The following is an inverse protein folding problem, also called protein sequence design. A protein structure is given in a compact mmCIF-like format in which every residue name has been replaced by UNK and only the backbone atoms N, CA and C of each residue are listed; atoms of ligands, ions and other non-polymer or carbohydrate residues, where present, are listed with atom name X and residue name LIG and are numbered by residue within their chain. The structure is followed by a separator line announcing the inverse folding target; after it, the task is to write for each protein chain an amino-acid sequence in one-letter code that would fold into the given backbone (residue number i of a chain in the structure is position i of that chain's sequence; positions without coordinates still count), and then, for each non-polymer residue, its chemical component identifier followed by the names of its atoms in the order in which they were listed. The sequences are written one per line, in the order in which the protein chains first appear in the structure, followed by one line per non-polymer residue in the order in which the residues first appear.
data_IF_550221556808
#
_entry.id   IF_550221556808
#
_cell.length_a   1.000
_cell.length_b   1.000
_cell.length_c   1.000
_cell.angle_alpha   90.00
_cell.angle_beta   90.00
_cell.angle_gamma   90.00
#
_symmetry.space_group_name_H-M   'P 1'
#
loop_
_entity.id
_entity.type
_entity.pdbx_description
1 polymer ?
#
# COMPACT_ATOMS: atom_id res chain seq x y z
N UNK A 1 23.21 -6.19 -17.38
CA UNK A 1 22.30 -5.24 -16.85
C UNK A 1 20.97 -6.24 -16.75
N UNK A 2 21.25 -6.71 -15.34
CA UNK A 2 19.70 -7.84 -15.25
C UNK A 2 19.11 -6.52 -15.29
N UNK A 3 17.33 -7.31 -15.98
CA UNK A 3 16.07 -6.68 -15.84
C UNK A 3 15.96 -6.06 -14.15
N UNK A 4 15.68 -5.19 -13.95
CA UNK A 4 14.87 -5.19 -12.45
C UNK A 4 13.79 -5.32 -12.66
N UNK A 5 13.47 -6.30 -11.90
CA UNK A 5 12.00 -7.23 -12.10
C UNK A 5 11.49 -6.11 -10.55
N UNK A 6 10.51 -5.65 -10.80
CA UNK A 6 9.76 -4.49 -9.58
C UNK A 6 8.44 -5.52 -9.74
N UNK A 7 8.30 -5.76 -7.86
CA UNK A 7 7.13 -6.00 -7.37
C UNK A 7 6.08 -4.51 -7.10
N UNK A 8 5.17 -4.65 -7.86
CA UNK A 8 3.94 -4.31 -6.82
C UNK A 8 3.07 -3.85 -5.95
N UNK A 9 2.20 -3.47 -5.00
CA UNK A 9 1.26 -3.70 -4.47
C UNK A 9 0.18 -4.54 -5.11
N UNK A 10 -0.46 -5.34 -4.47
CA UNK A 10 -0.95 -6.26 -5.23
C UNK A 10 -2.37 -6.58 -4.54
N UNK A 11 -3.80 -6.72 -5.16
CA UNK A 11 -4.75 -6.88 -4.75
C UNK A 11 -4.65 -9.02 -5.02
N UNK A 12 -4.55 -9.37 -4.05
CA UNK A 12 -4.18 -11.12 -4.17
C UNK A 12 -5.53 -12.08 -4.57
N UNK A 13 -4.81 -12.76 -5.39
CA UNK A 13 -5.58 -13.54 -6.57
C UNK A 13 -6.01 -12.83 -7.49
N UNK A 14 -6.33 -11.45 -7.56
CA UNK A 14 -6.77 -10.24 -8.57
C UNK A 14 -8.43 -10.78 -8.16
N UNK A 15 -8.85 -10.82 -6.77
CA UNK A 15 -10.18 -11.24 -6.26
C UNK A 15 -10.54 -9.57 -6.00
N UNK A 16 -11.63 -9.49 -6.19
CA UNK A 16 -12.78 -8.33 -5.45
C UNK A 16 -13.49 -8.64 -4.41
N UNK A 17 -13.07 -9.79 -3.42
CA UNK A 17 -14.51 -9.76 -2.30
C UNK A 17 -13.48 -9.19 -0.77
N UNK A 18 -14.76 -8.93 -0.34
CA UNK A 18 -14.10 -8.22 0.57
C UNK A 18 -12.95 -9.02 1.71
N UNK A 19 -12.07 -8.61 2.76
CA UNK A 19 -11.13 -9.15 3.32
C UNK A 19 -9.70 -9.68 2.46
N UNK A 20 -9.57 -9.61 0.90
CA UNK A 20 -8.86 -9.74 0.36
C UNK A 20 -8.03 -9.21 0.57
N UNK A 21 -6.64 -10.10 0.90
CA UNK A 21 -5.47 -9.41 1.39
C UNK A 21 -4.58 -8.39 0.42
N UNK A 22 -3.82 -7.30 0.83
CA UNK A 22 -2.84 -6.39 -0.16
C UNK A 22 -2.07 -7.15 0.25
N UNK A 23 -1.01 -7.71 -0.93
CA UNK A 23 0.19 -7.90 -0.77
C UNK A 23 1.27 -7.18 -2.02
N UNK A 24 2.62 -7.43 -1.99
CA UNK A 24 3.02 -7.20 -3.37
C UNK A 24 3.35 -8.78 -4.00
N UNK A 25 3.44 -8.35 -5.66
CA UNK A 25 3.88 -9.29 -6.70
C UNK A 25 4.48 -8.55 -7.68
N UNK A 26 5.53 -9.55 -8.26
CA UNK A 26 5.69 -9.19 -9.31
C UNK A 26 5.02 -8.69 -10.39
N UNK A 27 5.77 -7.61 -11.13
CA UNK A 27 4.39 -7.07 -12.09
C UNK A 27 4.33 -7.80 -13.07
N UNK A 28 3.08 -8.00 -13.69
CA UNK A 28 2.39 -8.56 -14.01
C UNK A 28 1.46 -7.74 -15.31
N UNK A 29 1.17 -6.29 -15.59
CA UNK A 29 -0.05 -5.60 -15.51
C UNK A 29 -1.06 -5.97 -15.80
N UNK A 30 -1.85 -7.05 -14.29
CA UNK A 30 -3.02 -7.11 -13.71
C UNK A 30 -3.61 -5.89 -13.44
N UNK A 31 -4.62 -5.97 -13.06
CA UNK A 31 -5.85 -5.08 -12.63
C UNK A 31 -5.55 -5.20 -11.32
N UNK A 32 -5.45 -6.66 -10.63
CA UNK A 32 -4.62 -6.71 -9.16
C UNK A 32 -3.59 -5.27 -8.67
N UNK A 33 -2.84 -4.71 -9.77
CA UNK A 33 -1.57 -4.18 -9.25
C UNK A 33 -2.08 -2.48 -9.35
N UNK A 34 -2.66 -2.21 -9.95
CA UNK A 34 -3.50 -0.73 -9.99
C UNK A 34 -4.51 -0.20 -9.22
N UNK A 35 -3.88 0.77 -8.66
CA UNK A 35 -5.17 2.00 -7.70
C UNK A 35 -5.00 3.17 -8.59
N UNK A 36 -5.74 3.99 -7.85
CA UNK A 36 -6.40 5.25 -8.35
C UNK A 36 -6.73 5.81 -7.02
N UNK A 37 -6.37 7.23 -6.91
CA UNK A 37 -6.30 7.95 -5.67
C UNK A 37 -7.87 8.58 -5.93
N UNK A 38 -8.90 8.72 -5.04
CA UNK A 38 -10.31 9.52 -4.59
C UNK A 38 -9.91 10.46 -3.46
N UNK A 39 -10.05 11.57 -3.79
CA UNK A 39 -9.56 12.15 -2.83
C UNK A 39 -11.08 12.51 -1.95
N UNK A 40 -11.18 12.23 -0.94
CA UNK A 40 -12.19 11.87 0.12
C UNK A 40 -12.67 13.79 0.63
N UNK A 41 -11.52 14.28 0.86
CA UNK A 41 -10.94 15.68 1.71
C UNK A 41 -9.71 16.00 1.50
N UNK A 42 -9.51 17.36 2.26
CA UNK A 42 -7.93 17.65 2.00
C UNK A 42 -7.23 16.98 2.33
N UNK A 43 -5.65 16.25 1.10
CA UNK A 43 -5.12 15.40 1.62
C UNK A 43 -5.59 14.29 1.87
N UNK A 44 -6.75 13.69 1.95
CA UNK A 44 -7.24 11.89 2.21
C UNK A 44 -7.60 11.80 1.13
N UNK A 45 -7.59 10.43 1.17
CA UNK A 45 -7.77 9.71 -0.01
C UNK A 45 -8.30 8.29 0.31
N UNK A 46 -8.74 7.71 -1.00
CA UNK A 46 -9.58 6.64 -0.92
C UNK A 46 -8.23 5.91 -1.62
N UNK A 47 -7.52 5.03 -1.46
CA UNK A 47 -6.91 4.01 -2.90
C UNK A 47 -7.71 2.82 -3.36
N UNK A 48 -8.82 3.37 -4.01
CA UNK A 48 -9.58 2.47 -5.25
C UNK A 48 -8.64 1.39 -6.22
N UNK A 49 -9.16 0.26 -5.82
CA UNK A 49 -8.39 -1.20 -6.53
C UNK A 49 -9.29 -1.22 -7.59
N UNK A 50 -8.06 -1.51 -9.41
CA UNK A 50 -9.24 -1.49 -10.45
C UNK A 50 -8.97 -3.12 -10.45
N UNK A 51 -9.00 -4.10 -9.60
CA UNK A 51 -9.63 -5.16 -9.35
C UNK A 51 -11.02 -4.99 -9.42
N UNK A 52 -11.35 -4.70 -8.61
CA UNK A 52 -13.05 -4.25 -8.10
C UNK A 52 -13.79 -3.36 -9.03
N UNK A 53 -13.12 -2.80 -9.77
CA UNK A 53 -13.73 -1.51 -11.01
C UNK A 53 -14.21 -0.24 -10.08
N UNK A 54 -12.98 -0.20 -9.49
CA UNK A 54 -12.95 1.05 -8.28
C UNK A 54 -14.62 0.88 -7.02
N UNK A 55 -14.89 -0.08 -7.17
CA UNK A 55 -16.47 -0.52 -6.23
C UNK A 55 -15.67 -0.59 -4.86
N UNK A 56 -14.08 -0.93 -4.99
CA UNK A 56 -13.32 -1.28 -3.42
C UNK A 56 -12.31 -1.06 -3.25
N UNK A 57 -11.35 -0.45 -1.61
CA UNK A 57 -10.56 0.14 -1.49
C UNK A 57 -9.85 -0.74 -0.62
N UNK A 58 -8.65 0.23 -0.49
CA UNK A 58 -7.79 -0.62 0.72
C UNK A 58 -8.25 0.21 2.21
N UNK A 59 -8.02 -0.87 3.11
CA UNK A 59 -8.79 -0.55 4.23
C UNK A 59 -8.25 -1.66 5.21
N UNK A 60 -8.10 -0.80 6.65
CA UNK A 60 -7.81 -1.33 7.63
C UNK A 60 -8.56 -2.95 7.87
N UNK A 61 -8.33 -4.00 8.07
CA UNK A 61 -9.13 -4.96 8.36
C UNK A 61 -10.05 -4.75 9.66
N UNK A 62 -11.45 -5.27 9.58
CA UNK A 62 -12.03 -4.77 11.03
C UNK A 62 -12.25 -3.64 11.34
N UNK A 63 -11.68 -2.43 10.43
CA UNK A 63 -11.23 -1.26 11.30
C UNK A 63 -10.60 -1.32 12.49
N UNK A 64 -9.64 -1.70 12.59
CA UNK A 64 -8.43 -1.93 14.00
C UNK A 64 -7.84 -0.68 14.04
N UNK A 65 -7.94 -0.09 15.50
CA UNK A 65 -6.97 0.55 15.93
C UNK A 65 -5.34 -0.16 16.12
N UNK A 66 -5.70 -1.11 15.98
CA UNK A 66 -3.76 -1.72 16.76
C UNK A 66 -2.69 -1.83 16.31
N UNK A 67 -1.56 -1.40 16.67
CA UNK A 67 -0.87 -2.17 15.48
C UNK A 67 -0.51 -3.16 15.12
N UNK A 68 -0.17 -3.28 14.15
CA UNK A 68 0.15 -4.85 13.86
C UNK A 68 -1.71 -5.38 13.13
N UNK A 69 -2.25 -4.52 12.33
CA UNK A 69 -3.55 -4.90 11.82
C UNK A 69 -3.46 -4.90 10.24
N UNK A 70 -3.85 -6.14 9.88
CA UNK A 70 -3.65 -6.88 8.04
C UNK A 70 -4.56 -5.36 7.54
N UNK A 71 -3.86 -5.11 6.01
CA UNK A 71 -4.55 -4.29 5.34
C UNK A 71 -5.01 -5.27 4.27
N UNK A 72 -6.55 -4.65 3.86
CA UNK A 72 -7.25 -6.11 2.82
C UNK A 72 -7.99 -5.09 2.29
N UNK A 73 -8.58 -4.88 0.85
CA UNK A 73 -9.31 -4.89 0.05
C UNK A 73 -10.98 -4.70 0.38
N UNK A 74 -12.10 -4.11 0.75
CA UNK A 74 -13.46 -4.23 0.84
C UNK A 74 -13.74 -2.95 0.35
N UNK A 75 -15.63 -3.28 0.13
CA UNK A 75 -15.71 -2.87 -0.31
C UNK A 75 -16.00 -0.97 0.15
N UNK A 76 -16.17 -0.03 -0.93
CA UNK A 76 -15.64 1.19 -0.63
C UNK A 76 -17.27 1.78 0.50
N UNK A 77 -16.82 2.35 1.70
CA UNK A 77 -17.75 3.09 2.97
C UNK A 77 -17.47 4.27 3.00
N UNK A 78 -18.05 5.40 2.36
CA UNK A 78 -17.63 6.73 2.40
C UNK A 78 -17.14 7.21 4.09
N UNK A 79 -18.21 6.39 5.07
CA UNK A 79 -17.98 6.74 6.51
C UNK A 79 -17.07 5.87 7.02
N UNK A 80 -16.29 5.19 6.36
CA UNK A 80 -15.71 4.69 7.47
C UNK A 80 -14.12 5.13 7.50
N UNK A 81 -13.79 5.54 8.12
CA UNK A 81 -12.62 5.99 8.27
C UNK A 81 -11.22 5.58 8.19
N UNK A 82 -11.29 4.01 8.48
CA UNK A 82 -10.55 2.64 8.06
C UNK A 82 -9.86 2.45 6.56
N UNK A 83 -10.71 3.26 5.84
CA UNK A 83 -10.61 3.23 4.45
C UNK A 83 -10.05 4.41 3.84
N UNK A 84 -9.72 5.63 4.57
CA UNK A 84 -9.43 6.29 4.57
C UNK A 84 -7.47 6.96 4.80
N UNK A 85 -6.83 7.49 3.83
CA UNK A 85 -5.61 7.62 3.45
C UNK A 85 -5.15 8.82 3.91
N UNK A 86 -4.40 9.47 4.98
CA UNK A 86 -3.76 10.64 4.52
C UNK A 86 -2.50 10.87 4.36
N UNK A 87 -2.58 11.28 2.93
CA UNK A 87 -1.04 10.99 2.23
C UNK A 87 -0.49 12.48 2.46
N UNK A 88 0.61 12.62 3.26
CA UNK A 88 1.80 13.49 3.03
C UNK A 88 3.23 13.36 2.61
N UNK A 89 3.61 14.20 1.85
CA UNK A 89 4.81 14.44 1.37
C UNK A 89 6.00 14.54 2.03
N UNK A 90 6.79 13.64 2.49
CA UNK A 90 8.02 14.07 3.06
C UNK A 90 8.65 15.41 3.02
N UNK A 91 8.43 15.49 1.77
CA UNK A 91 8.94 16.72 1.32
C UNK A 91 8.16 18.11 1.18
N UNK A 92 7.55 19.56 1.47
CA UNK A 92 6.33 19.96 0.90
C UNK A 92 6.82 20.91 -0.52
N UNK A 93 6.49 20.44 -1.30
CA UNK A 93 6.13 20.81 -3.11
C UNK A 93 4.90 20.58 -3.39
N UNK A 94 3.77 20.67 -2.95
CA UNK A 94 2.66 20.88 -3.69
C UNK A 94 2.37 19.52 -3.95
N UNK A 95 0.65 19.47 -3.80
CA UNK A 95 -0.51 18.27 -4.35
C UNK A 95 -0.39 18.21 -5.61
N UNK A 96 0.80 16.96 -5.87
CA UNK A 96 0.35 16.00 -6.83
C UNK A 96 1.48 14.97 -6.88
N UNK A 97 1.00 13.87 -6.93
CA UNK A 97 1.56 12.93 -6.79
C UNK A 97 2.72 12.65 -7.22
N UNK A 98 3.58 12.85 -6.96
CA UNK A 98 5.29 13.17 -7.81
C UNK A 98 5.90 12.14 -7.59
N UNK A 99 6.10 11.15 -8.71
CA UNK A 99 6.64 9.95 -8.58
C UNK A 99 8.62 9.94 -8.22
N UNK A 100 8.53 11.10 -7.86
CA UNK A 100 10.03 11.79 -7.35
C UNK A 100 10.59 11.58 -5.53
N UNK A 101 9.08 11.48 -5.55
CA UNK A 101 8.89 11.79 -3.77
C UNK A 101 8.79 10.63 -2.83
N UNK A 102 9.10 10.69 -1.66
CA UNK A 102 9.01 9.94 -0.73
C UNK A 102 7.61 10.34 -0.22
N UNK A 103 6.73 8.94 0.19
CA UNK A 103 5.02 9.20 0.72
C UNK A 103 4.92 8.47 2.39
N UNK A 104 4.11 8.77 3.11
CA UNK A 104 3.91 8.15 4.27
C UNK A 104 2.43 7.81 3.98
N UNK A 105 1.90 6.48 4.23
CA UNK A 105 0.05 6.26 4.10
C UNK A 105 -0.22 6.21 5.34
N UNK A 106 -0.57 7.48 6.23
CA UNK A 106 -1.35 7.33 7.49
C UNK A 106 -2.50 7.37 7.65
N UNK A 107 -2.89 6.22 8.40
CA UNK A 107 -4.64 5.84 8.56
C UNK A 107 -5.43 6.60 9.01
N UNK A 108 -6.50 7.47 8.71
CA UNK A 108 -7.59 8.52 9.28
C UNK A 108 -8.12 7.69 10.39
N UNK A 109 -8.56 7.10 10.96
CA UNK A 109 -9.10 6.30 11.82
C UNK A 109 -7.89 5.95 13.04
N UNK A 110 -6.77 5.16 12.90
CA UNK A 110 -6.20 5.05 13.87
C UNK A 110 -4.59 5.76 14.29
N UNK A 111 -4.85 6.92 12.98
CA UNK A 111 -3.46 7.48 13.04
C UNK A 111 -2.14 7.00 12.53
N UNK A 112 -1.81 6.07 12.50
CA UNK A 112 -0.89 4.57 12.34
C UNK A 112 -0.51 4.99 10.74
N UNK A 113 0.57 4.63 10.44
CA UNK A 113 1.29 4.46 9.12
C UNK A 113 1.54 2.81 8.76
N UNK A 114 1.15 3.05 7.29
CA UNK A 114 1.67 1.71 7.08
C UNK A 114 3.16 1.50 7.04
N UNK A 115 3.67 0.54 7.00
CA UNK A 115 4.95 0.40 7.61
C UNK A 115 5.27 -1.50 7.27
N UNK A 116 6.51 -1.55 6.69
CA UNK A 116 7.44 -2.51 7.11
C UNK A 116 7.90 -2.69 8.49
N UNK A 117 7.55 -4.32 9.11
CA UNK A 117 7.43 -4.61 10.54
C UNK A 117 8.84 -4.34 10.58
N UNK A 118 8.85 -3.87 11.68
CA UNK A 118 10.66 -3.53 12.55
C UNK A 118 11.74 -2.32 11.55
N UNK A 119 10.75 -2.18 10.23
CA UNK A 119 11.93 -2.03 9.02
C UNK A 119 12.76 -3.05 8.63
N UNK A 120 12.47 -3.92 8.47
CA UNK A 120 13.27 -5.23 8.25
C UNK A 120 13.54 -5.23 6.45
N UNK A 121 14.49 -5.12 6.10
CA UNK A 121 14.64 -5.29 4.35
C UNK A 121 14.86 -6.35 4.06
N UNK A 122 14.06 -7.13 4.41
CA UNK A 122 14.16 -8.92 3.69
C UNK A 122 12.97 -9.29 3.11
N UNK A 123 13.39 -10.28 2.12
CA UNK A 123 12.08 -10.94 1.66
C UNK A 123 11.08 -11.80 3.01
N UNK A 124 9.93 -11.67 2.93
CA UNK A 124 8.89 -12.04 4.06
C UNK A 124 8.50 -11.28 5.25
N UNK A 125 9.33 -10.04 5.11
CA UNK A 125 9.01 -9.19 5.73
C UNK A 125 7.32 -8.43 5.58
N UNK A 126 6.85 -8.51 7.27
CA UNK A 126 5.31 -8.15 6.81
C UNK A 126 5.19 -6.79 6.76
N UNK A 127 3.61 -6.43 5.85
CA UNK A 127 3.15 -5.16 6.42
C UNK A 127 2.28 -4.99 7.25
N UNK A 128 1.91 -3.75 7.77
CA UNK A 128 1.18 -3.54 9.10
C UNK A 128 0.95 -2.24 8.80
N UNK A 129 0.44 -1.79 10.29
CA UNK A 129 -0.04 -0.57 10.43
C UNK A 129 0.75 -0.13 11.93
N UNK A 130 1.56 0.59 12.11
CA UNK A 130 2.47 0.79 13.24
C UNK A 130 2.39 2.66 13.47
N UNK A 131 2.73 2.87 15.03
CA UNK A 131 3.61 4.48 15.24
C UNK A 131 4.44 5.00 14.28
N UNK A 132 4.20 6.24 14.64
CA UNK A 132 5.85 6.91 13.98
C UNK A 132 7.02 6.46 13.86
N UNK A 133 7.79 5.47 13.31
CA UNK A 133 9.30 5.45 13.55
C UNK A 133 10.51 6.28 13.19
N UNK A 134 11.08 6.59 13.92
CA UNK A 134 12.67 6.59 13.64
C UNK A 134 13.85 5.45 13.32
N UNK A 135 14.08 5.59 12.02
CA UNK A 135 13.99 5.97 10.97
C UNK A 135 13.07 5.57 10.23
N UNK A 136 12.51 7.00 9.48
CA UNK A 136 11.43 7.14 9.07
C UNK A 136 10.82 5.75 7.54
N UNK A 137 12.28 5.23 7.42
CA UNK A 137 12.38 4.12 5.92
C UNK A 137 10.90 3.18 6.11
N UNK A 138 10.87 2.97 7.28
CA UNK A 138 9.84 1.32 7.67
C UNK A 138 8.62 2.13 7.03
N UNK A 139 8.19 3.66 7.07
CA UNK A 139 6.92 3.62 6.96
C UNK A 139 6.73 4.37 5.83
N UNK A 140 8.01 4.54 4.86
CA UNK A 140 8.22 5.75 3.37
C UNK A 140 8.02 4.70 2.37
N UNK A 141 7.67 5.13 1.74
CA UNK A 141 7.02 4.56 0.31
C UNK A 141 7.04 5.49 -1.02
N UNK A 142 7.41 4.72 -2.26
CA UNK A 142 8.07 5.73 -3.29
C UNK A 142 6.49 5.32 -4.01
N UNK A 143 6.20 6.11 -5.36
CA UNK A 143 5.20 5.71 -6.26
C UNK A 143 5.90 5.47 -7.71
N UNK A 144 5.57 4.75 -8.18
CA UNK A 144 5.46 4.78 -9.90
C UNK A 144 4.38 4.43 -10.87
N UNK A 145 4.06 5.89 -11.75
CA UNK A 145 2.74 5.58 -12.54
C UNK A 145 3.16 4.74 -13.30
N UNK A 146 1.63 4.20 -13.80
CA UNK A 146 1.39 3.06 -13.96
C UNK A 146 0.19 3.41 -15.29
N UNK A 147 0.00 4.68 -15.60
CA UNK A 147 -1.21 5.38 -15.85
C UNK A 147 -2.42 4.74 -15.68
N UNK A 148 -3.75 5.87 -16.24
CA UNK A 148 -4.69 6.34 -16.18
C UNK A 148 -5.04 6.51 -14.66
N UNK A 149 -4.30 7.32 -14.09
CA UNK A 149 -4.02 7.22 -12.32
C UNK A 149 -4.03 6.28 -11.71
N UNK A 150 -3.42 4.95 -11.95
CA UNK A 150 -2.81 4.45 -11.22
C UNK A 150 -1.28 4.61 -10.80
N UNK A 151 -0.92 3.60 -9.46
CA UNK A 151 0.34 3.71 -8.92
C UNK A 151 0.97 2.50 -8.47
N UNK A 152 2.32 2.02 -8.50
CA UNK A 152 2.79 1.41 -7.97
C UNK A 152 3.44 1.98 -6.73
N UNK A 153 3.07 1.16 -5.71
CA UNK A 153 3.98 1.68 -4.37
C UNK A 153 4.51 0.80 -3.87
N UNK A 154 5.69 0.98 -3.61
CA UNK A 154 7.36 0.75 -3.24
C UNK A 154 8.00 0.92 -2.01
N UNK A 155 8.61 0.24 -1.35
CA UNK A 155 9.37 0.52 0.23
C UNK A 155 10.25 1.27 -0.11
N UNK A 156 10.71 1.92 1.02
CA UNK A 156 11.92 3.21 0.32
C UNK A 156 12.79 2.38 1.60
N UNK A 157 12.58 1.40 2.02
CA UNK A 157 13.74 0.38 3.00
C UNK A 157 14.89 0.18 1.42
N UNK A 158 16.34 0.79 2.63
CA UNK A 158 17.38 0.39 1.55
C UNK A 158 18.73 -0.35 2.10
N UNK A 159 18.56 -1.86 1.67
CA UNK A 159 20.02 -1.84 1.85
C UNK A 159 20.67 -2.50 0.33
N UNK A 160 20.47 -1.70 -0.67
CA UNK A 160 21.29 -1.61 -1.82
C UNK A 160 20.36 -2.41 -2.47
N UNK A 161 19.44 -2.93 -2.42
CA UNK A 161 17.75 -3.94 -3.59
C UNK A 161 16.33 -3.18 -2.76
N UNK A 162 16.04 -3.73 -3.77
CA UNK A 162 14.35 -2.61 -3.87
C UNK A 162 13.58 -3.81 -3.68
N UNK A 163 13.18 -3.06 -2.64
CA UNK A 163 11.58 -4.43 -1.89
C UNK A 163 10.49 -3.57 -2.47
N UNK A 164 9.38 -5.00 -2.59
CA UNK A 164 7.95 -4.26 -3.44
C UNK A 164 6.87 -5.15 -2.53
N UNK A 165 6.23 -4.57 -1.92
CA UNK A 165 4.58 -5.29 -1.09
C UNK A 165 4.38 -7.06 -1.93
N UNK A 166 4.49 -7.42 -1.06
CA UNK A 166 3.60 -9.27 -1.68
C UNK A 166 2.68 -9.85 -1.01
N UNK A 167 1.89 -10.59 -1.62
CA UNK A 167 0.99 -11.76 -0.89
C UNK A 167 1.86 -12.95 -1.00
N UNK A 168 1.40 -13.27 0.46
CA UNK A 168 1.94 -14.59 0.96
C UNK A 168 1.26 -16.02 0.07
N UNK A 169 0.29 -15.64 0.13
CA UNK A 169 -0.70 -16.57 -0.56
C UNK A 169 -2.04 -16.62 -1.87
N UNK A 170 -2.72 -17.21 -2.19
CA UNK A 170 -4.35 -16.72 -2.87
C UNK A 170 -5.50 -16.81 -1.93
N UNK A 171 -5.30 -17.00 -1.06
CA UNK A 171 -6.39 -17.46 -0.07
C UNK A 171 -6.63 -15.85 1.05
N UNK A 172 -8.34 -15.97 1.25
CA UNK A 172 -8.41 -14.84 1.50
C UNK A 172 -7.58 -14.83 3.09
N UNK A 173 -7.67 -13.51 3.25
CA UNK A 173 -7.04 -13.47 4.39
C UNK A 173 -4.93 -13.57 4.37
N UNK A 174 -4.93 -13.73 3.40
CA UNK A 174 -2.86 -13.76 3.19
C UNK A 174 -2.19 -13.06 3.41
N UNK A 175 -1.44 -12.85 3.97
CA UNK A 175 -0.75 -11.76 4.42
C UNK A 175 0.03 -11.02 3.95
N UNK A 176 0.62 -9.56 4.03
CA UNK A 176 1.64 -8.67 3.35
C UNK A 176 2.58 -8.72 3.58
N UNK A 177 3.45 -8.73 3.19
CA UNK A 177 5.03 -9.06 3.20
C UNK A 177 6.11 -7.67 2.15
N UNK A 178 7.36 -7.81 1.93
CA UNK A 178 8.19 -7.32 0.92
C UNK A 178 9.09 -8.31 0.40
N UNK A 179 9.45 -8.56 -0.62
CA UNK A 179 10.40 -9.17 -1.31
C UNK A 179 11.17 -8.07 -2.41
N UNK A 180 12.13 -8.90 -2.67
CA UNK A 180 13.19 -8.62 -3.13
C UNK A 180 12.88 -9.48 -4.79
N UNK A 181 13.02 -9.39 -5.68
CA UNK A 181 12.93 -9.66 -6.93
C UNK A 181 14.24 -10.96 -7.44
#
# INVERSE_FOLDING_TARGET
IGDKVSYLLDVAGNAAANGTNLGIWSATDADAQRFKFYEAADGVYYLLTKTSGDQSCVAVQAASTSAGANVVEWAVNLSDTSQQWKLTQVEDTGCVMDTTKTYQFRNANSNLYLEVANGKAEDGSNVQQWGANEPAAHNSWTLKEFGGGYYYILSALADGKTYYLNSVGEADGSNIEIHTN
#
